data_IF_727043528175
#
_entry.id   IF_727043528175
#
_cell.length_a   1.000
_cell.length_b   1.000
_cell.length_c   1.000
_cell.angle_alpha   90.00
_cell.angle_beta   90.00
_cell.angle_gamma   90.00
#
_symmetry.space_group_name_H-M   'P 1'
#
loop_
_entity.id
_entity.type
_entity.pdbx_description
1 polymer ?
#
# COMPACT_ATOMS: atom_id res chain seq x y z
N UNK A 1 3.92 11.03 -27.32
CA UNK A 1 3.27 9.95 -26.32
C UNK A 1 4.26 8.59 -25.78
N UNK A 2 4.60 8.19 -26.69
CA UNK A 2 5.98 6.89 -26.14
C UNK A 2 7.12 7.88 -25.69
N UNK A 3 7.19 8.75 -26.22
CA UNK A 3 8.39 9.65 -25.76
C UNK A 3 8.43 10.41 -24.40
N UNK A 4 7.02 10.67 -23.72
CA UNK A 4 6.62 11.64 -22.75
C UNK A 4 6.72 10.20 -21.83
N UNK A 5 5.87 9.23 -22.07
CA UNK A 5 6.15 7.83 -20.89
C UNK A 5 7.29 7.21 -20.51
N UNK A 6 8.36 7.22 -21.69
CA UNK A 6 9.78 6.86 -21.15
C UNK A 6 10.26 8.14 -20.82
N UNK A 7 10.25 9.23 -21.06
CA UNK A 7 10.83 10.05 -20.01
C UNK A 7 10.30 10.33 -18.45
N UNK A 8 9.61 9.86 -18.31
CA UNK A 8 8.29 9.80 -17.19
C UNK A 8 9.20 8.98 -16.16
N UNK A 9 9.47 7.16 -16.90
CA UNK A 9 9.40 6.28 -16.92
C UNK A 9 11.41 6.89 -16.18
N UNK A 10 12.12 6.90 -17.06
CA UNK A 10 13.85 7.89 -16.65
C UNK A 10 13.47 8.68 -15.20
N UNK A 11 12.88 10.05 -15.20
CA UNK A 11 12.45 10.50 -14.54
C UNK A 11 12.38 10.24 -12.71
N UNK A 12 11.33 8.67 -12.95
CA UNK A 12 11.22 7.89 -11.50
C UNK A 12 12.27 7.37 -11.51
N UNK A 13 12.93 6.83 -12.11
CA UNK A 13 14.34 5.65 -12.45
C UNK A 13 15.09 6.63 -11.69
N UNK A 14 15.34 7.81 -12.26
CA UNK A 14 16.52 8.72 -11.26
C UNK A 14 16.11 9.04 -10.18
N UNK A 15 14.87 9.82 -9.84
CA UNK A 15 14.19 9.91 -8.18
C UNK A 15 14.98 8.51 -7.31
N UNK A 16 14.66 7.40 -7.41
CA UNK A 16 14.88 6.39 -6.40
C UNK A 16 16.21 6.17 -6.53
N UNK A 17 17.25 6.62 -7.30
CA UNK A 17 18.46 6.59 -7.23
C UNK A 17 19.02 7.56 -5.61
N UNK A 18 18.24 8.75 -6.26
CA UNK A 18 18.54 10.07 -5.29
C UNK A 18 18.71 9.68 -3.52
N UNK A 19 19.70 9.69 -2.95
CA UNK A 19 19.76 9.36 -1.52
C UNK A 19 19.49 10.11 -0.55
N UNK A 20 18.88 11.58 -1.02
CA UNK A 20 17.78 12.89 -0.70
C UNK A 20 16.38 11.94 -0.24
N UNK A 21 15.97 11.31 -2.04
CA UNK A 21 14.65 11.16 -1.47
C UNK A 21 14.37 9.95 -0.99
N UNK A 22 15.31 9.00 -0.81
CA UNK A 22 15.35 7.70 -0.23
C UNK A 22 15.15 8.30 1.71
N UNK A 23 16.08 9.08 1.98
CA UNK A 23 16.20 9.58 3.41
C UNK A 23 14.52 10.85 4.15
N UNK A 24 14.43 11.35 3.20
CA UNK A 24 12.90 11.77 3.05
C UNK A 24 11.92 10.85 3.51
N UNK A 25 11.62 10.26 2.30
CA UNK A 25 10.69 9.14 2.33
C UNK A 25 10.47 8.22 3.52
N UNK A 26 12.02 7.85 4.26
CA UNK A 26 11.90 7.26 5.74
C UNK A 26 12.09 8.44 6.59
N UNK A 27 12.08 9.89 6.61
CA UNK A 27 11.62 10.58 7.64
C UNK A 27 10.01 10.70 7.52
N UNK A 28 9.48 11.41 6.44
CA UNK A 28 8.16 11.28 6.22
C UNK A 28 7.28 9.78 6.76
N UNK A 29 7.45 8.81 6.55
CA UNK A 29 7.32 7.20 7.44
C UNK A 29 7.03 7.04 8.77
N UNK A 30 8.13 8.26 8.93
CA UNK A 30 8.91 7.75 10.47
C UNK A 30 9.28 6.29 10.66
N UNK A 31 10.19 6.15 9.91
CA UNK A 31 10.70 4.54 9.52
C UNK A 31 12.60 4.62 9.44
N UNK A 32 12.96 3.40 9.98
CA UNK A 32 14.88 3.24 9.82
C UNK A 32 15.09 3.57 7.78
N UNK A 33 15.74 4.78 8.07
CA UNK A 33 16.12 5.00 6.63
C UNK A 33 16.99 3.41 6.25
N UNK A 34 17.77 2.43 6.55
CA UNK A 34 17.66 1.34 6.18
C UNK A 34 16.93 0.68 5.57
N UNK A 35 15.71 0.73 5.98
CA UNK A 35 14.73 -0.12 5.55
C UNK A 35 14.14 0.20 4.47
N UNK A 36 13.69 1.42 4.36
CA UNK A 36 13.78 2.43 3.02
C UNK A 36 14.42 2.21 2.16
N UNK A 37 15.73 2.28 1.78
CA UNK A 37 16.96 2.02 1.24
C UNK A 37 17.04 1.01 0.31
N UNK A 38 16.60 -0.29 1.79
CA UNK A 38 16.46 -1.69 0.80
C UNK A 38 15.70 -2.51 -0.08
N UNK A 39 14.24 -1.59 0.45
CA UNK A 39 13.07 -1.92 -0.09
C UNK A 39 13.65 -1.23 -1.55
N UNK A 40 13.92 0.01 -1.57
CA UNK A 40 13.53 0.74 -3.07
C UNK A 40 14.73 -0.29 -3.92
N UNK A 41 16.05 -0.15 -3.17
CA UNK A 41 17.11 -1.10 -3.67
C UNK A 41 16.58 -2.51 -4.57
N UNK A 42 15.90 -3.29 -3.61
CA UNK A 42 15.97 -4.62 -4.00
C UNK A 42 14.53 -4.58 -4.96
N UNK A 43 13.64 -3.65 -5.03
CA UNK A 43 12.77 -3.66 -6.26
C UNK A 43 12.79 -2.79 -7.78
N UNK A 44 13.94 -2.10 -7.56
CA UNK A 44 14.61 -1.18 -8.78
C UNK A 44 15.27 -2.97 -9.09
N UNK A 45 16.54 -3.40 -8.38
CA UNK A 45 16.70 -4.19 -8.89
C UNK A 45 16.08 -5.39 -9.20
N UNK A 46 15.06 -5.85 -9.47
CA UNK A 46 14.11 -6.78 -9.87
C UNK A 46 13.06 -6.16 -11.07
N UNK A 47 13.46 -5.15 -11.23
CA UNK A 47 12.72 -4.36 -12.14
C UNK A 47 11.19 -3.87 -11.86
N UNK A 48 10.88 -4.10 -10.73
CA UNK A 48 9.61 -3.83 -10.34
C UNK A 48 8.98 -2.20 -10.43
N UNK A 49 9.97 -1.64 -9.87
CA UNK A 49 10.00 -0.24 -9.82
C UNK A 49 11.35 0.50 -10.64
N UNK A 50 11.10 1.48 -11.55
CA UNK A 50 9.61 1.88 -11.83
C UNK A 50 9.10 1.65 -13.22
N UNK A 51 7.12 1.43 -12.51
CA UNK A 51 6.33 0.49 -13.41
C UNK A 51 6.56 1.08 -14.33
N UNK A 52 6.02 0.51 -15.87
CA UNK A 52 6.27 0.75 -17.41
C UNK A 52 4.68 1.01 -17.59
N UNK A 53 3.93 1.30 -16.81
CA UNK A 53 2.47 1.85 -17.62
C UNK A 53 2.76 3.14 -17.76
N UNK A 54 1.75 3.43 -19.16
CA UNK A 54 2.21 4.77 -20.09
C UNK A 54 1.19 5.72 -19.20
N UNK A 55 0.08 5.49 -18.77
CA UNK A 55 -0.15 6.71 -17.96
C UNK A 55 0.57 6.77 -16.46
N UNK A 56 1.50 8.35 -16.18
CA UNK A 56 2.34 8.34 -15.12
C UNK A 56 1.72 8.11 -14.04
N UNK A 57 0.21 8.97 -13.81
CA UNK A 57 -0.51 8.78 -12.16
C UNK A 57 -0.34 7.36 -11.81
N UNK A 58 -0.98 6.44 -12.43
CA UNK A 58 -1.41 4.94 -12.15
C UNK A 58 0.33 4.53 -11.98
N UNK A 59 1.30 4.17 -12.88
CA UNK A 59 2.80 4.20 -12.98
C UNK A 59 3.19 4.86 -11.42
N UNK A 60 3.15 5.61 -11.08
CA UNK A 60 3.23 6.34 -9.76
C UNK A 60 3.00 5.91 -8.59
N UNK A 61 1.69 5.71 -8.73
CA UNK A 61 0.84 4.81 -8.17
C UNK A 61 1.28 3.39 -7.67
N UNK A 62 1.30 2.69 -8.34
CA UNK A 62 2.10 1.36 -8.58
C UNK A 62 3.08 1.60 -7.74
N UNK A 63 4.36 2.49 -8.41
CA UNK A 63 5.58 2.77 -7.52
C UNK A 63 5.44 2.75 -6.12
N UNK A 64 4.28 4.01 -5.79
CA UNK A 64 4.30 3.72 -3.93
C UNK A 64 3.80 2.62 -3.09
N UNK A 65 2.86 2.29 -4.07
CA UNK A 65 2.30 0.65 -3.70
C UNK A 65 3.27 -0.51 -3.74
N UNK A 66 4.34 -0.10 -4.43
CA UNK A 66 5.50 -1.52 -4.53
C UNK A 66 6.14 -1.17 -3.10
N UNK A 67 6.53 0.38 -3.23
CA UNK A 67 7.78 0.43 -2.06
C UNK A 67 7.18 0.19 -0.93
N UNK A 68 6.06 0.60 -0.61
CA UNK A 68 5.11 0.47 0.60
C UNK A 68 5.43 -1.40 0.93
N UNK A 69 4.68 -1.82 0.03
CA UNK A 69 4.90 -3.58 0.51
C UNK A 69 6.22 -3.67 0.99
N UNK A 70 7.22 -3.45 -0.54
CA UNK A 70 8.85 -3.54 -0.02
C UNK A 70 9.41 -3.08 1.23
N UNK A 71 8.84 -2.37 1.63
CA UNK A 71 8.93 -1.44 3.24
C UNK A 71 8.42 -2.71 4.17
N UNK A 72 7.02 -2.80 4.32
CA UNK A 72 6.71 -3.89 5.01
C UNK A 72 6.62 -5.47 5.12
N UNK A 73 7.47 -5.39 3.84
CA UNK A 73 7.87 -7.17 4.07
C UNK A 73 8.91 -7.58 5.22
N UNK A 74 9.53 -6.35 5.42
CA UNK A 74 10.49 -6.54 6.87
C UNK A 74 11.23 -7.91 6.73
N UNK A 75 11.80 -8.55 5.11
CA UNK A 75 12.78 -9.59 5.43
C UNK A 75 14.06 -9.29 4.62
N UNK A 76 14.89 -9.91 4.14
CA UNK A 76 16.55 -9.88 3.78
C UNK A 76 16.22 -9.03 2.74
N UNK A 77 16.99 -7.98 1.94
CA UNK A 77 16.98 -7.66 0.80
C UNK A 77 17.07 -8.14 -0.75
N UNK A 78 16.97 -9.83 -0.77
CA UNK A 78 17.26 -10.27 -1.83
C UNK A 78 15.68 -11.27 -1.74
N UNK A 79 14.93 -11.30 -0.80
CA UNK A 79 13.42 -11.70 -0.74
C UNK A 79 12.28 -10.62 -0.47
N UNK A 80 12.70 -9.31 -0.69
CA UNK A 80 11.51 -7.89 -0.47
C UNK A 80 11.15 -8.28 -1.75
N UNK A 81 11.62 -8.52 -3.44
CA UNK A 81 10.74 -8.60 -4.63
C UNK A 81 9.53 -9.50 -4.15
N UNK A 82 10.12 -10.90 -3.81
CA UNK A 82 9.27 -12.09 -3.71
C UNK A 82 8.24 -11.57 -2.46
N UNK A 83 8.70 -11.17 -1.74
CA UNK A 83 7.31 -11.11 -0.14
C UNK A 83 6.67 -9.99 -0.34
N UNK A 84 6.84 -8.93 -0.87
CA UNK A 84 5.90 -7.83 -1.62
C UNK A 84 5.06 -8.02 -2.89
N UNK A 85 5.32 -9.11 -3.81
CA UNK A 85 4.38 -9.97 -4.41
C UNK A 85 3.33 -10.62 -3.79
N UNK A 86 3.63 -11.43 -2.75
CA UNK A 86 2.78 -12.22 -1.91
C UNK A 86 1.48 -11.21 -1.06
N UNK A 87 2.27 -10.05 -0.94
CA UNK A 87 1.35 -9.72 -0.29
C UNK A 87 0.71 -8.35 -1.22
N UNK A 88 1.05 -8.01 -2.43
CA UNK A 88 0.39 -7.69 -3.77
C UNK A 88 -0.78 -8.78 -3.92
N UNK A 89 -0.88 -9.88 -4.51
CA UNK A 89 -1.72 -10.89 -4.49
C UNK A 89 -2.56 -11.06 -3.34
N UNK A 90 -2.56 -10.69 -2.32
CA UNK A 90 -3.72 -11.27 -1.05
C UNK A 90 -4.85 -10.49 -1.60
N UNK A 91 -6.17 -11.64 -0.65
CA UNK A 91 -7.12 -11.37 -1.38
C UNK A 91 -8.60 -10.99 -0.61
N UNK A 92 -8.61 -10.49 -1.08
CA UNK A 92 -9.69 -9.71 -0.16
C UNK A 92 -10.89 -10.69 0.70
N UNK A 93 -10.42 -10.65 1.94
CA UNK A 93 -11.52 -11.55 3.25
C UNK A 93 -12.75 -11.21 3.94
N UNK A 94 -11.92 -10.00 4.21
CA UNK A 94 -13.83 -9.01 4.80
C UNK A 94 -13.64 -7.59 4.30
N UNK A 95 -14.58 -7.19 4.10
CA UNK A 95 -14.91 -6.05 3.32
C UNK A 95 -15.96 -4.77 4.56
N UNK A 96 -16.03 -4.06 5.67
CA UNK A 96 -16.80 -3.63 6.12
C UNK A 96 -17.79 -2.80 5.41
N UNK A 97 -17.45 -2.54 4.29
CA UNK A 97 -18.74 -1.22 4.09
C UNK A 97 -19.54 -2.52 3.03
N UNK A 98 -19.04 -3.51 2.82
CA UNK A 98 -20.26 -4.36 1.91
C UNK A 98 -20.24 -5.47 3.11
N UNK A 99 -21.22 -5.79 4.06
CA UNK A 99 -21.33 -6.73 5.22
C UNK A 99 -21.96 -7.88 4.39
N UNK A 100 -23.35 -7.72 3.37
CA UNK A 100 -24.04 -7.80 2.42
C UNK A 100 -24.35 -8.79 1.80
N UNK A 101 -22.55 -9.24 1.57
CA UNK A 101 -22.46 -10.46 0.50
C UNK A 101 -22.21 -12.28 1.10
N UNK A 102 -23.30 -12.73 1.61
CA UNK A 102 -23.53 -13.73 1.60
C UNK A 102 -22.72 -14.33 0.21
N UNK A 103 -22.22 -14.32 -0.93
CA UNK A 103 -22.01 -14.66 -1.71
C UNK A 103 -20.24 -14.21 -1.81
N UNK A 104 -19.41 -13.68 -1.19
CA UNK A 104 -18.49 -13.62 -1.72
C UNK A 104 -18.30 -12.09 -2.41
N UNK A 105 -18.12 -11.21 -1.71
CA UNK A 105 -18.37 -9.66 -2.18
C UNK A 105 -16.58 -9.18 -2.94
N UNK A 106 -16.51 -9.00 -4.61
CA UNK A 106 -15.80 -9.26 -5.17
C UNK A 106 -14.27 -9.97 -4.80
N UNK A 107 -14.62 -11.29 -5.04
CA UNK A 107 -13.62 -12.46 -4.67
C UNK A 107 -12.22 -12.10 -5.59
N UNK A 108 -12.37 -11.40 -6.37
CA UNK A 108 -11.29 -10.79 -7.32
C UNK A 108 -10.04 -9.43 -6.58
N UNK A 109 -10.95 -8.72 -5.84
CA UNK A 109 -10.35 -7.90 -5.21
C UNK A 109 -8.68 -8.09 -4.90
N UNK A 110 -7.79 -7.37 -5.08
CA UNK A 110 -6.26 -7.93 -4.85
C UNK A 110 -5.66 -6.72 -3.51
N UNK A 111 -4.82 -6.75 -3.22
CA UNK A 111 -4.87 -5.75 -2.07
C UNK A 111 -3.49 -4.94 -2.97
N UNK A 112 -3.15 -4.96 -3.78
CA UNK A 112 -2.41 -3.89 -5.09
C UNK A 112 -3.31 -2.78 -5.23
N UNK A 113 -4.14 -3.48 -5.87
CA UNK A 113 -5.44 -2.77 -6.70
C UNK A 113 -6.52 -1.92 -5.97
N UNK A 114 -6.41 -2.50 -4.58
CA UNK A 114 -7.22 -1.41 -3.33
C UNK A 114 -6.10 -0.26 -2.96
N UNK A 115 -4.56 -0.60 -2.92
CA UNK A 115 -3.45 0.44 -2.50
C UNK A 115 -3.78 1.17 -3.41
N UNK A 116 -3.51 0.69 -4.71
CA UNK A 116 -3.14 1.65 -5.74
C UNK A 116 -4.54 2.58 -6.66
N UNK A 117 -5.69 2.31 -6.22
CA UNK A 117 -7.00 3.09 -5.62
C UNK A 117 -6.70 4.07 -5.25
N UNK A 118 -6.22 3.69 -3.80
CA UNK A 118 -5.93 4.98 -2.84
C UNK A 118 -5.25 5.74 -2.98
N UNK A 119 -3.66 5.55 -3.43
CA UNK A 119 -3.04 6.69 -3.67
C UNK A 119 -3.49 7.30 -4.60
N UNK A 120 -4.11 7.01 -5.79
CA UNK A 120 -4.95 8.02 -6.82
C UNK A 120 -6.39 8.44 -6.51
N UNK A 121 -6.57 8.04 -5.63
CA UNK A 121 -7.32 9.20 -4.39
C UNK A 121 -6.98 10.40 -4.14
N UNK A 122 -5.88 9.58 -2.92
CA UNK A 122 -5.03 10.96 -2.40
C UNK A 122 -4.68 12.38 -3.91
N UNK A 123 -3.99 11.85 -4.51
CA UNK A 123 -3.73 12.84 -5.77
C UNK A 123 -4.79 13.11 -6.50
N UNK A 124 -6.11 13.14 -5.93
CA UNK A 124 -7.15 13.38 -6.78
C UNK A 124 -7.24 14.90 -6.71
N UNK A 125 -7.08 15.88 -7.29
CA UNK A 125 -7.78 17.62 -6.93
C UNK A 125 -9.30 17.77 -5.89
N UNK A 126 -9.98 16.88 -6.04
CA UNK A 126 -11.51 16.63 -5.35
C UNK A 126 -11.31 16.47 -3.94
N UNK A 127 -9.68 15.88 -3.71
CA UNK A 127 -9.36 15.60 -1.96
C UNK A 127 -8.31 17.01 -1.96
N UNK A 128 -8.19 18.00 -2.40
CA UNK A 128 -7.55 19.29 -2.33
C UNK A 128 -8.43 20.24 -1.74
N UNK A 129 -9.75 20.30 -1.85
CA UNK A 129 -10.63 20.59 -1.49
C UNK A 129 -11.47 20.50 -0.02
N UNK A 130 -11.31 18.95 -0.18
CA UNK A 130 -11.65 18.37 1.25
C UNK A 130 -10.84 17.77 1.92
N UNK A 131 -10.94 17.73 3.28
CA UNK A 131 -10.04 16.95 4.27
C UNK A 131 -9.73 15.37 4.22
N UNK A 132 -8.95 15.04 3.29
CA UNK A 132 -8.52 13.31 2.81
C UNK A 132 -8.74 12.53 4.04
N UNK A 133 -9.58 11.60 3.54
CA UNK A 133 -9.80 10.35 4.33
C UNK A 133 -8.53 9.96 4.97
N UNK A 134 -9.01 9.84 6.40
CA UNK A 134 -7.87 9.52 7.05
C UNK A 134 -7.49 7.90 6.27
N UNK A 135 -6.42 7.38 5.94
CA UNK A 135 -6.09 6.34 5.92
C UNK A 135 -4.91 5.11 6.55
N UNK A 136 -4.84 4.11 7.59
CA UNK A 136 -4.02 3.63 7.87
C UNK A 136 -4.12 2.40 7.11
N UNK A 137 -2.53 1.61 6.75
CA UNK A 137 -2.66 0.83 6.06
C UNK A 137 -1.72 -0.34 7.37
N UNK A 138 -2.19 -1.73 7.17
CA UNK A 138 -1.14 -2.86 7.78
C UNK A 138 -0.97 -3.62 7.35
N UNK A 139 0.48 -4.15 7.15
CA UNK A 139 1.28 -5.26 6.59
C UNK A 139 1.28 -5.99 8.09
N UNK A 140 0.56 -7.58 7.58
CA UNK A 140 1.24 -8.50 9.62
C UNK A 140 1.59 -9.69 8.23
N UNK A 141 2.07 -11.08 10.03
CA UNK A 141 2.08 -11.81 9.41
C UNK A 141 1.90 -12.94 10.87
N UNK A 142 1.73 -14.16 10.49
CA UNK A 142 1.45 -14.83 11.77
C UNK A 142 1.85 -15.78 11.78
N UNK A 143 3.24 -16.13 11.76
CA UNK A 143 3.87 -16.69 12.13
C UNK A 143 6.05 -16.41 12.16
N UNK A 144 6.65 -17.13 12.59
CA UNK A 144 8.25 -16.26 12.33
C UNK A 144 8.32 -16.55 11.07
N UNK A 145 8.08 -17.56 10.25
CA UNK A 145 8.32 -17.84 8.86
C UNK A 145 7.80 -16.87 7.50
N UNK A 146 6.66 -16.12 8.10
CA UNK A 146 6.43 -15.78 7.37
C UNK A 146 4.89 -15.93 6.08
N UNK A 147 4.61 -17.38 6.08
CA UNK A 147 3.79 -18.16 5.74
C UNK A 147 2.45 -17.76 5.06
N UNK A 148 2.03 -17.27 6.18
CA UNK A 148 0.31 -16.37 6.69
C UNK A 148 0.46 -14.90 6.58
N UNK A 149 0.05 -14.27 5.34
CA UNK A 149 0.38 -12.40 5.60
C UNK A 149 -0.97 -11.99 5.64
N UNK A 150 -1.50 -10.99 6.30
CA UNK A 150 -2.68 -10.40 6.34
C UNK A 150 -1.83 -8.70 5.91
N UNK A 151 -3.28 -8.10 5.31
CA UNK A 151 -3.12 -6.85 4.82
C UNK A 151 -4.19 -5.55 5.61
N UNK A 152 -4.31 -4.96 5.92
CA UNK A 152 -5.43 -4.18 6.65
C UNK A 152 -5.17 -2.63 5.93
N UNK A 153 -6.55 -2.40 5.64
CA UNK A 153 -7.08 -0.98 5.06
C UNK A 153 -7.91 -0.29 5.93
N UNK A 154 -7.56 0.95 6.99
CA UNK A 154 -8.61 1.51 7.66
C UNK A 154 -9.08 2.52 7.24
N UNK A 155 -10.16 2.74 7.08
CA UNK A 155 -10.55 4.08 6.58
C UNK A 155 -11.41 4.88 7.82
N UNK A 156 -11.12 6.14 7.86
CA UNK A 156 -11.70 6.99 8.46
C UNK A 156 -12.12 8.06 8.14
N UNK A 157 -13.42 8.81 8.31
CA UNK A 157 -14.29 10.21 7.82
C UNK A 157 -14.70 10.74 8.98
N UNK A 158 -14.76 11.92 9.23
CA UNK A 158 -15.58 12.63 10.05
C UNK A 158 -17.17 12.04 10.02
N UNK A 159 -17.87 11.82 11.09
CA UNK A 159 -19.18 11.63 11.01
C UNK A 159 -19.87 10.31 10.32
N UNK A 160 -18.88 9.38 9.83
CA UNK A 160 -19.19 8.55 9.09
C UNK A 160 -18.50 7.49 10.28
N UNK A 161 -19.54 5.77 10.40
CA UNK A 161 -18.45 4.77 10.86
C UNK A 161 -17.09 4.87 10.61
N UNK A 162 -16.29 4.36 11.03
CA UNK A 162 -14.94 3.52 10.42
C UNK A 162 -14.96 2.47 9.96
N UNK A 163 -14.41 1.75 8.92
CA UNK A 163 -14.22 1.05 7.39
C UNK A 163 -12.99 0.01 7.58
N UNK A 164 -13.18 -0.90 7.62
CA UNK A 164 -11.82 -1.80 7.64
C UNK A 164 -11.97 -2.78 6.53
N UNK A 165 -11.15 -2.70 5.72
CA UNK A 165 -10.95 -4.02 4.92
C UNK A 165 -9.76 -5.20 5.04
N UNK A 166 -9.93 -6.30 5.22
CA UNK A 166 -8.59 -7.30 5.62
C UNK A 166 -8.44 -8.17 4.18
N UNK A 167 -7.44 -8.63 3.84
CA UNK A 167 -6.76 -9.19 3.14
C UNK A 167 -6.09 -10.06 3.68
N UNK A 168 -6.08 -11.32 3.27
CA UNK A 168 -4.98 -12.69 3.53
C UNK A 168 -4.25 -13.04 2.25
N UNK A 169 -3.47 -14.04 2.22
CA UNK A 169 -2.64 -14.68 1.51
C UNK A 169 -3.38 -15.93 1.34
N UNK A 170 -4.41 -16.26 2.30
CA UNK A 170 -4.75 -17.52 2.25
C UNK A 170 -6.16 -17.26 3.10
N UNK A 171 -7.33 -18.26 2.55
CA UNK A 171 -8.61 -18.07 3.21
C UNK A 171 -8.91 -18.11 4.24
N UNK A 172 -9.32 -17.08 4.98
CA UNK A 172 -9.20 -16.82 6.59
C UNK A 172 -10.67 -18.02 7.21
N UNK A 173 -10.45 -18.52 7.61
CA UNK A 173 -11.82 -19.10 8.83
C UNK A 173 -12.02 -18.65 10.03
N UNK A 174 -12.97 -17.90 9.77
CA UNK A 174 -13.33 -16.31 10.39
C UNK A 174 -14.76 -17.69 11.21
N UNK A 175 -14.59 -17.22 12.29
CA UNK A 175 -15.67 -17.54 13.36
C UNK A 175 -17.06 -16.93 12.59
N UNK A 176 -18.39 -17.81 13.15
CA UNK A 176 -19.54 -17.14 12.54
C UNK A 176 -20.12 -15.63 13.02
N UNK A 177 -20.09 -14.72 12.37
CA UNK A 177 -20.37 -13.30 13.17
C UNK A 177 -21.78 -13.52 13.73
N UNK A 178 -21.25 -12.41 15.22
CA UNK A 178 -22.58 -12.39 15.94
C UNK A 178 -23.70 -12.00 14.98
N UNK A 179 -25.23 -12.39 15.11
CA UNK A 179 -25.79 -11.86 13.91
C UNK A 179 -26.16 -12.00 12.72
N UNK A 180 -24.63 -12.77 11.52
CA UNK A 180 -24.96 -13.13 10.62
C UNK A 180 -23.63 -12.53 9.64
N UNK A 181 -23.31 -11.03 10.14
CA UNK A 181 -22.76 -10.16 9.31
C UNK A 181 -21.58 -9.50 9.88
N UNK A 182 -20.34 -9.87 9.31
CA UNK A 182 -19.28 -8.85 9.82
C UNK A 182 -19.03 -7.25 9.81
N UNK A 183 -19.38 -6.50 10.40
CA UNK A 183 -18.89 -5.01 10.60
C UNK A 183 -17.77 -4.56 11.09
N UNK A 184 -17.83 -3.43 11.18
CA UNK A 184 -15.92 -2.74 11.89
C UNK A 184 -16.54 -3.03 13.43
N UNK A 185 -17.82 -3.01 13.99
CA UNK A 185 -18.04 -3.33 15.33
C UNK A 185 -17.47 -5.06 15.92
N UNK A 186 -17.96 -5.59 15.08
CA UNK A 186 -17.57 -7.09 15.55
C UNK A 186 -15.95 -6.95 14.96
N UNK A 187 -15.63 -7.03 13.70
CA UNK A 187 -13.94 -7.15 13.51
C UNK A 187 -12.47 -6.53 14.59
N UNK A 188 -13.54 -5.27 14.85
CA UNK A 188 -12.91 -4.51 16.11
C UNK A 188 -12.85 -5.17 17.53
N UNK A 189 -13.99 -5.73 17.97
CA UNK A 189 -14.25 -6.53 18.72
C UNK A 189 -14.05 -7.92 19.04
N UNK A 190 -14.31 -8.76 17.59
CA UNK A 190 -14.09 -10.07 18.04
C UNK A 190 -13.07 -10.67 17.06
N UNK A 191 -12.55 -9.98 15.97
CA UNK A 191 -11.62 -10.69 15.32
C UNK A 191 -10.35 -9.94 15.26
N UNK A 192 -9.18 -10.49 16.05
CA UNK A 192 -7.76 -10.36 16.34
C UNK A 192 -7.07 -10.76 15.09
N UNK A 193 -6.57 -10.11 14.28
CA UNK A 193 -5.63 -11.11 13.24
C UNK A 193 -4.58 -11.40 14.26
N UNK A 194 -4.25 -13.07 13.68
CA UNK A 194 -3.02 -13.97 14.24
C UNK A 194 -1.77 -13.18 14.04
N UNK A 195 -1.78 -11.81 13.68
CA UNK A 195 -0.10 -11.18 13.68
C UNK A 195 0.79 -11.75 15.01
N UNK A 196 2.16 -12.14 14.38
CA UNK A 196 2.96 -11.68 15.44
C UNK A 196 3.66 -10.70 14.88
N UNK A 197 4.06 -10.36 14.12
CA UNK A 197 4.65 -9.32 13.40
C UNK A 197 4.25 -8.56 12.36
N UNK A 198 4.86 -7.12 12.15
CA UNK A 198 4.22 -6.43 11.05
C UNK A 198 4.59 -4.60 10.57
N UNK A 199 4.12 -4.25 10.57
CA UNK A 199 3.93 -2.81 10.49
C UNK A 199 2.91 -2.39 10.04
N UNK A 200 2.50 -1.13 10.83
CA UNK A 200 1.11 -0.26 10.15
C UNK A 200 1.53 1.20 10.05
N UNK A 201 1.55 1.58 8.92
CA UNK A 201 1.26 2.91 8.06
C UNK A 201 0.31 4.07 8.80
N UNK A 202 0.66 4.76 9.35
CA UNK A 202 -0.13 5.68 9.91
C UNK A 202 -0.63 6.93 9.16
N UNK A 203 -1.83 7.13 8.83
CA UNK A 203 -2.38 8.31 7.96
C UNK A 203 -1.68 9.30 7.63
N UNK A 204 -0.97 9.89 8.85
CA UNK A 204 -0.19 11.26 8.59
C UNK A 204 1.19 11.05 7.60
N UNK A 205 1.90 10.21 8.17
CA UNK A 205 3.15 9.57 7.33
C UNK A 205 3.00 8.71 5.71
N UNK A 206 1.75 8.48 5.96
CA UNK A 206 1.32 7.91 4.73
C UNK A 206 0.92 9.03 3.43
N UNK A 207 0.30 9.66 3.85
CA UNK A 207 -0.09 11.05 3.17
C UNK A 207 0.97 11.84 2.66
N UNK A 208 2.08 11.79 3.27
CA UNK A 208 3.20 12.76 3.02
C UNK A 208 4.37 12.42 2.61
N UNK A 209 4.08 10.49 2.46
CA UNK A 209 5.35 10.08 1.70
C UNK A 209 4.84 10.15 0.42
N UNK A 210 3.11 9.65 -0.07
CA UNK A 210 2.14 9.93 -1.13
C UNK A 210 2.43 10.66 -1.71
N UNK A 211 2.64 12.38 -1.13
CA UNK A 211 2.92 13.76 -1.88
C UNK A 211 4.32 13.56 -1.99
N UNK A 212 5.41 13.17 -1.37
CA UNK A 212 7.02 13.01 -1.85
C UNK A 212 7.02 12.95 -3.11
N UNK A 213 6.39 11.40 -3.22
CA UNK A 213 5.96 10.79 -4.76
C UNK A 213 6.03 11.56 -5.94
N UNK A 214 4.82 12.36 -5.49
CA UNK A 214 4.28 13.35 -6.66
C UNK A 214 4.99 14.40 -6.81
N UNK A 215 5.67 14.67 -5.71
CA UNK A 215 6.76 16.31 -5.85
C UNK A 215 7.73 15.94 -6.50
N UNK A 216 8.61 14.88 -6.10
CA UNK A 216 9.56 14.75 -6.84
C UNK A 216 9.52 13.95 -8.34
N UNK A 217 8.92 13.15 -8.71
CA UNK A 217 8.90 12.96 -10.05
C UNK A 217 8.54 13.63 -10.78
N UNK A 218 7.68 15.26 -10.71
CA UNK A 218 7.52 15.96 -11.19
C UNK A 218 8.94 17.31 -11.31
N UNK A 219 9.40 17.27 -9.92
CA UNK A 219 10.40 17.96 -10.06
C UNK A 219 12.20 17.29 -10.96
N UNK A 220 12.06 15.94 -10.53
CA UNK A 220 12.75 15.20 -11.51
C UNK A 220 12.86 15.20 -13.46
N UNK A 221 11.21 15.27 -13.41
CA UNK A 221 11.12 15.32 -15.00
C UNK A 221 11.30 16.22 -15.71
N UNK A 222 11.41 17.55 -14.52
CA UNK A 222 12.06 19.04 -15.69
C UNK A 222 13.95 18.75 -15.85
N UNK A 223 14.80 17.67 -15.23
CA UNK A 223 15.58 17.42 -15.11
C UNK A 223 16.50 16.32 -15.91
N UNK A 224 15.37 16.02 -16.51
CA UNK A 224 16.12 14.78 -17.69
C UNK A 224 15.75 15.31 -18.71
N UNK A 225 15.73 16.55 -19.76
CA UNK A 225 15.83 17.56 -20.92
C UNK A 225 16.91 16.52 -21.55
#
# INVERSE_FOLDING_TARGET
MADDAARSNAARKKLYAVQGFRREAAQRLNLDPKMVKDAIDALVVAGIVPCTLAANAEALAMDGVWMLLGIGSRVRPDAIALQSARFASMTLQIDADHPRSAKGGSRSATFENELTALFREIWSPAHEAAFPPVLGVGLHWSDGQGTLLFGTIDRWERGKPRHRKIFASEPLRLPQAPGGEWDFVHIDESFRLPAVGGIAFSPLPLIGFIELLAEGAEGTAASVR
#
